data_IF_975710845672
#
_entry.id   IF_975710845672
#
_cell.length_a   1.000
_cell.length_b   1.000
_cell.length_c   1.000
_cell.angle_alpha   90.00
_cell.angle_beta   90.00
_cell.angle_gamma   90.00
#
_symmetry.space_group_name_H-M   'P 1'
#
loop_
_entity.id
_entity.type
_entity.pdbx_description
1 polymer ?
#
# COMPACT_ATOMS: atom_id res chain seq x y z
N UNK A 1 -16.32 -5.71 -2.28
CA UNK A 1 -15.70 -4.54 -2.45
C UNK A 1 -14.41 -4.76 -1.48
N UNK A 2 -13.38 -5.15 -2.34
CA UNK A 2 -11.88 -4.88 -1.39
C UNK A 2 -11.14 -4.17 -2.13
N UNK A 3 -10.58 -3.39 -0.74
CA UNK A 3 -9.76 -2.03 -1.15
C UNK A 3 -7.97 -2.42 -0.89
N UNK A 4 -7.16 -1.88 -1.49
CA UNK A 4 -6.03 -2.84 -1.63
C UNK A 4 -5.03 -1.21 -2.23
N UNK A 5 -4.16 -1.68 -1.09
CA UNK A 5 -3.14 -0.26 -0.65
C UNK A 5 -1.67 -1.21 -1.12
N UNK A 6 -0.72 -0.08 -2.11
CA UNK A 6 0.39 -0.61 -2.00
C UNK A 6 1.21 0.58 -2.21
N UNK A 7 1.78 0.19 -1.34
CA UNK A 7 3.25 0.62 -0.79
C UNK A 7 4.44 0.06 -1.53
N UNK A 8 4.86 1.04 -3.00
CA UNK A 8 6.41 0.53 -4.18
C UNK A 8 7.37 0.52 -3.32
N UNK A 9 8.27 -0.41 -3.41
CA UNK A 9 9.76 -0.32 -3.01
C UNK A 9 10.50 -1.15 -3.51
N UNK A 10 11.51 -1.20 -3.93
CA UNK A 10 12.60 -1.79 -4.34
C UNK A 10 12.98 -3.27 -3.65
N UNK A 11 13.36 -3.17 -2.24
CA UNK A 11 13.92 -4.52 -1.52
C UNK A 11 12.44 -4.25 -0.52
N UNK A 12 11.77 -3.92 -0.38
CA UNK A 12 11.01 -3.73 0.90
C UNK A 12 9.03 -2.73 0.84
N UNK A 13 8.52 -3.25 -0.42
CA UNK A 13 7.46 -2.71 -0.59
C UNK A 13 6.33 -3.85 -0.17
N UNK A 14 4.99 -3.15 0.35
CA UNK A 14 4.26 -3.84 0.95
C UNK A 14 2.45 -3.28 0.03
N UNK A 15 1.58 -5.18 0.26
CA UNK A 15 0.41 -5.00 0.06
C UNK A 15 -0.52 -4.73 1.10
N UNK A 16 -1.65 -4.24 1.72
CA UNK A 16 -2.20 -3.87 2.85
C UNK A 16 -3.80 -3.71 2.11
N UNK A 17 -5.12 -5.35 2.59
CA UNK A 17 -6.14 -5.33 2.57
C UNK A 17 -7.04 -5.03 3.09
N UNK A 18 -8.05 -4.62 2.94
CA UNK A 18 -9.01 -4.17 3.52
C UNK A 18 -10.42 -4.71 2.96
N UNK A 19 -11.46 -4.98 3.98
CA UNK A 19 -12.94 -5.25 3.06
C UNK A 19 -14.12 -3.81 2.96
N UNK A 20 -15.05 -3.75 2.52
CA UNK A 20 -15.67 -2.83 2.02
C UNK A 20 -16.16 -1.89 3.53
N UNK A 21 -15.93 -2.68 4.42
CA UNK A 21 -16.55 -2.07 5.87
C UNK A 21 -14.94 -1.50 6.82
N UNK A 22 -13.62 -1.56 5.92
CA UNK A 22 -12.54 -1.71 6.71
C UNK A 22 -11.88 -2.24 7.75
N UNK A 23 -12.72 -3.98 7.74
CA UNK A 23 -11.71 -4.47 8.82
C UNK A 23 -10.41 -5.28 7.74
N UNK A 24 -9.60 -5.51 8.90
CA UNK A 24 -8.48 -5.80 8.21
C UNK A 24 -8.57 -7.30 7.32
N UNK A 25 -8.39 -7.58 6.05
CA UNK A 25 -8.23 -8.91 5.64
C UNK A 25 -6.77 -9.54 5.58
N UNK A 26 -5.24 -8.68 4.95
CA UNK A 26 -4.31 -9.34 5.12
C UNK A 26 -3.53 -7.99 4.65
N UNK A 27 -2.12 -8.45 4.88
CA UNK A 27 -0.88 -7.23 4.37
C UNK A 27 -0.01 -8.02 4.12
N UNK A 28 1.10 -8.47 3.61
CA UNK A 28 2.50 -8.93 3.33
C UNK A 28 3.62 -7.93 2.57
N UNK A 29 4.42 -8.11 2.71
CA UNK A 29 5.80 -7.55 2.16
C UNK A 29 5.67 -8.23 0.34
N UNK A 30 5.77 -7.36 -0.76
CA UNK A 30 6.00 -8.15 -2.24
C UNK A 30 7.11 -8.70 -1.66
N UNK A 31 6.94 -9.99 -2.50
CA UNK A 31 8.47 -10.70 -2.55
C UNK A 31 9.08 -10.50 -3.62
N UNK A 32 10.80 -10.80 -3.67
CA UNK A 32 11.45 -10.15 -4.53
C UNK A 32 12.35 -11.07 -4.65
N UNK A 33 13.52 -11.64 -5.60
CA UNK A 33 14.57 -12.58 -5.33
C UNK A 33 15.57 -12.07 -6.77
N UNK A 34 16.79 -12.12 -5.68
CA UNK A 34 17.96 -11.09 -6.93
C UNK A 34 17.55 -9.95 -6.81
N UNK A 35 16.76 -8.91 -6.22
CA UNK A 35 16.61 -7.99 -6.31
C UNK A 35 15.80 -7.49 -7.71
N UNK A 36 14.96 -8.60 -7.69
CA UNK A 36 13.59 -8.54 -8.79
C UNK A 36 12.34 -8.77 -8.23
N UNK A 37 11.22 -8.26 -8.21
CA UNK A 37 10.26 -8.31 -8.13
C UNK A 37 9.79 -9.46 -8.46
N UNK A 38 9.02 -10.81 -7.78
CA UNK A 38 8.21 -11.92 -8.49
C UNK A 38 7.12 -11.62 -8.53
N UNK A 39 6.55 -10.95 -10.22
CA UNK A 39 5.35 -10.28 -10.42
C UNK A 39 4.47 -11.66 -10.11
N UNK A 40 4.85 -12.58 -10.17
CA UNK A 40 3.50 -13.82 -10.42
C UNK A 40 3.06 -14.06 -9.27
N UNK A 41 3.66 -13.83 -8.39
CA UNK A 41 3.50 -14.26 -6.94
C UNK A 41 2.83 -13.10 -6.56
N UNK A 42 3.16 -11.74 -6.96
CA UNK A 42 2.74 -10.79 -6.24
C UNK A 42 0.89 -10.62 -7.20
N UNK A 43 0.65 -10.85 -8.34
CA UNK A 43 0.05 -11.30 -8.99
C UNK A 43 -1.61 -12.19 -8.60
N UNK A 44 -0.33 -13.55 -8.24
CA UNK A 44 -1.47 -14.37 -7.74
C UNK A 44 -2.17 -14.30 -6.11
N UNK A 45 -1.66 -13.68 -5.40
CA UNK A 45 -1.74 -13.20 -4.26
C UNK A 45 -2.41 -12.02 -4.64
N UNK A 46 -2.14 -10.73 -5.07
CA UNK A 46 -3.74 -9.96 -5.36
C UNK A 46 -5.04 -10.79 -5.77
N UNK A 47 -5.28 -11.28 -6.69
CA UNK A 47 -6.06 -11.99 -6.95
C UNK A 47 -6.77 -12.92 -6.04
N UNK A 48 -6.08 -13.86 -5.10
CA UNK A 48 -6.31 -14.69 -4.09
C UNK A 48 -6.97 -13.78 -2.78
N UNK A 49 -6.91 -12.34 -3.21
CA UNK A 49 -7.78 -11.70 -1.89
C UNK A 49 -8.79 -11.26 -2.35
N UNK A 50 -8.90 -11.51 -3.22
CA UNK A 50 -10.99 -11.00 -4.43
C UNK A 50 -11.71 -12.27 -4.62
N UNK A 51 -13.19 -11.90 -4.23
CA UNK A 51 -14.02 -12.61 -5.04
C UNK A 51 -14.19 -12.44 -6.60
N UNK A 52 -13.93 -12.85 -7.56
CA UNK A 52 -14.10 -12.01 -8.66
C UNK A 52 -15.85 -11.59 -8.80
N UNK A 53 -16.55 -11.80 -7.96
CA UNK A 53 -18.01 -11.37 -8.05
C UNK A 53 -17.92 -9.86 -7.01
N UNK A 54 -17.38 -10.06 -6.61
CA UNK A 54 -16.97 -8.91 -5.75
C UNK A 54 -16.22 -7.92 -6.22
N UNK A 55 -14.86 -8.00 -6.52
CA UNK A 55 -14.05 -7.39 -7.49
C UNK A 55 -13.53 -6.59 -6.05
N UNK A 56 -12.18 -5.42 -6.79
CA UNK A 56 -11.40 -4.91 -5.73
C UNK A 56 -11.06 -3.33 -6.41
N UNK A 57 -10.81 -2.51 -5.72
CA UNK A 57 -10.26 -1.08 -5.96
C UNK A 57 -9.06 -1.37 -4.85
N UNK A 58 -7.61 -0.66 -6.13
CA UNK A 58 -6.75 -0.45 -5.88
C UNK A 58 -6.10 0.79 -5.95
N UNK A 59 -5.00 1.08 -4.83
CA UNK A 59 -4.44 2.53 -4.48
C UNK A 59 -3.27 2.28 -4.28
N UNK A 60 -2.45 3.01 -5.11
CA UNK A 60 -0.79 2.96 -5.26
C UNK A 60 -0.57 3.91 -4.61
N UNK A 61 1.18 4.02 -3.92
CA UNK A 61 1.71 5.35 -3.85
C UNK A 61 2.33 6.11 -4.69
N UNK A 62 2.15 6.98 -5.24
CA UNK A 62 2.85 7.93 -6.43
C UNK A 62 4.04 8.30 -5.51
N UNK A 63 5.49 7.56 -6.02
CA UNK A 63 6.33 7.62 -5.46
C UNK A 63 7.48 8.38 -6.75
N UNK A 64 8.25 9.54 -6.52
CA UNK A 64 9.40 9.87 -7.42
C UNK A 64 10.89 9.71 -7.01
N UNK A 65 11.93 9.76 -7.47
CA UNK A 65 13.25 9.66 -7.08
C UNK A 65 13.73 10.97 -6.36
N UNK A 66 14.49 10.53 -5.30
CA UNK A 66 14.52 11.76 -4.19
C UNK A 66 15.75 12.46 -4.89
N UNK A 67 16.48 13.84 -4.57
CA UNK A 67 17.41 14.01 -4.85
C UNK A 67 18.77 13.65 -4.27
N UNK A 68 19.72 13.73 -4.27
CA UNK A 68 21.15 12.84 -3.94
C UNK A 68 20.63 11.32 -4.28
N UNK A 69 19.87 10.52 -4.70
CA UNK A 69 19.89 9.18 -4.66
C UNK A 69 20.63 8.69 -5.77
N UNK A 70 21.71 7.56 -5.55
CA UNK A 70 22.45 7.26 -6.80
C UNK A 70 21.85 6.82 -7.38
N UNK A 71 22.58 6.90 -8.69
CA UNK A 71 21.91 5.97 -10.14
C UNK A 71 21.71 4.89 -10.49
N UNK A 72 22.44 3.94 -9.78
CA UNK A 72 22.03 2.60 -9.49
C UNK A 72 20.55 2.33 -8.72
N UNK A 73 20.80 3.47 -7.58
CA UNK A 73 19.93 3.11 -6.81
C UNK A 73 18.20 3.68 -7.29
N UNK A 74 18.25 4.64 -7.98
CA UNK A 74 17.01 5.22 -8.48
C UNK A 74 16.72 4.16 -10.07
N UNK A 75 17.80 3.56 -10.41
CA UNK A 75 17.15 2.79 -11.57
C UNK A 75 16.51 1.33 -11.00
N UNK A 76 17.02 0.79 -9.99
CA UNK A 76 16.54 -0.36 -9.36
C UNK A 76 15.07 -0.04 -8.80
N UNK A 77 14.95 1.18 -8.18
CA UNK A 77 14.20 1.55 -7.33
C UNK A 77 12.64 2.05 -8.80
N UNK A 78 13.07 2.25 -9.83
CA UNK A 78 12.13 2.31 -10.87
C UNK A 78 11.52 1.29 -11.61
N UNK A 79 12.73 0.60 -11.73
CA UNK A 79 12.24 -0.73 -12.62
C UNK A 79 10.71 -1.38 -11.61
N UNK A 80 11.55 -1.67 -10.37
CA UNK A 80 10.55 -2.25 -9.26
C UNK A 80 9.31 -1.66 -9.09
N UNK A 81 8.88 -0.86 -8.84
CA UNK A 81 7.57 0.30 -8.98
C UNK A 81 7.00 0.51 -10.30
N UNK A 82 7.72 0.10 -11.50
CA UNK A 82 7.09 -0.13 -13.12
C UNK A 82 6.26 -1.29 -12.85
N UNK A 83 7.46 -2.91 -12.45
CA UNK A 83 6.91 -3.90 -12.26
C UNK A 83 5.35 -3.85 -11.32
N UNK A 84 5.69 -3.69 -10.34
CA UNK A 84 4.41 -3.42 -8.91
C UNK A 84 3.42 -2.29 -10.11
N UNK A 85 3.70 -1.65 -10.50
CA UNK A 85 2.06 -0.60 -11.56
C UNK A 85 2.01 -1.30 -12.76
N UNK A 86 2.54 -2.09 -13.62
CA UNK A 86 2.36 -3.26 -14.37
C UNK A 86 1.12 -4.02 -13.89
N UNK A 87 1.67 -4.98 -13.04
CA UNK A 87 1.46 -6.10 -12.24
C UNK A 87 -0.11 -5.56 -11.79
N UNK A 88 -0.63 -4.49 -10.97
CA UNK A 88 -1.89 -3.88 -10.28
C UNK A 88 -2.80 -3.35 -12.07
N UNK A 89 -2.22 -2.82 -12.69
CA UNK A 89 -3.37 -2.84 -14.15
C UNK A 89 -3.17 -4.23 -14.68
N UNK A 90 -2.36 -5.32 -14.79
CA UNK A 90 -2.91 -6.22 -15.00
C UNK A 90 -3.71 -7.46 -14.00
N UNK A 91 -3.99 -6.76 -13.33
CA UNK A 91 -5.60 -7.29 -12.54
C UNK A 91 -6.75 -7.45 -12.95
N UNK A 92 -6.90 -6.36 -13.70
CA UNK A 92 -7.74 -5.62 -14.05
C UNK A 92 -8.69 -4.71 -13.25
N UNK A 93 -8.50 -4.96 -12.20
CA UNK A 93 -9.18 -4.12 -10.96
C UNK A 93 -8.94 -2.11 -11.23
N UNK A 94 -9.32 -1.16 -10.99
CA UNK A 94 -9.00 -0.10 -10.89
C UNK A 94 -7.95 0.61 -10.52
N UNK A 95 -6.88 0.81 -10.92
CA UNK A 95 -6.12 1.44 -10.10
C UNK A 95 -5.83 3.03 -10.24
N UNK A 96 -5.87 3.31 -8.62
CA UNK A 96 -5.55 4.92 -8.47
C UNK A 96 -4.25 5.24 -7.94
N UNK A 97 -4.04 6.22 -7.99
CA UNK A 97 -2.44 7.15 -7.22
C UNK A 97 -2.90 8.34 -6.50
N UNK A 98 -2.13 7.54 -5.34
CA UNK A 98 -2.01 9.13 -3.93
C UNK A 98 -0.48 9.52 -4.09
N UNK A 99 -0.85 10.81 -3.66
CA UNK A 99 0.86 11.10 -3.12
C UNK A 99 0.78 10.70 -1.80
N UNK A 100 2.07 10.67 -1.21
CA UNK A 100 2.45 10.55 0.50
C UNK A 100 2.37 11.63 1.41
N UNK A 101 2.04 13.27 0.73
CA UNK A 101 1.49 13.68 1.16
C UNK A 101 0.05 14.14 1.72
N UNK A 102 -0.60 13.29 0.70
CA UNK A 102 -2.25 13.74 0.51
C UNK A 102 -2.77 12.64 1.41
N UNK A 103 -1.95 11.56 1.09
CA UNK A 103 -2.59 10.33 2.48
C UNK A 103 -2.69 10.50 3.82
N UNK A 104 -1.32 10.90 4.05
CA UNK A 104 -0.57 11.23 4.82
C UNK A 104 -1.46 12.44 5.69
N UNK A 105 -1.29 13.30 5.22
CA UNK A 105 -2.45 14.63 5.39
C UNK A 105 -3.92 14.01 5.99
N UNK A 106 -4.71 13.33 5.24
CA UNK A 106 -5.68 12.72 5.65
C UNK A 106 -5.92 12.08 6.85
N UNK A 107 -4.89 11.43 7.20
CA UNK A 107 -4.58 10.60 8.48
C UNK A 107 -4.48 11.69 9.39
N UNK A 108 -3.94 12.86 9.39
CA UNK A 108 -3.20 13.79 10.27
C UNK A 108 -1.62 13.29 10.48
N UNK A 109 -0.96 12.39 9.98
CA UNK A 109 0.04 11.95 10.13
C UNK A 109 1.32 13.12 9.73
N UNK A 110 2.42 13.01 10.03
CA UNK A 110 3.92 13.27 9.60
C UNK A 110 4.42 12.60 8.72
N UNK A 111 5.81 12.98 8.45
CA UNK A 111 6.30 12.33 7.43
C UNK A 111 7.24 10.91 8.39
N UNK A 112 7.09 10.61 9.72
CA UNK A 112 7.72 10.08 11.09
C UNK A 112 6.60 8.36 10.50
N UNK A 113 7.69 7.77 9.57
CA UNK A 113 7.13 5.71 9.84
C UNK A 113 6.68 5.48 10.82
N UNK A 114 7.19 5.87 11.92
CA UNK A 114 6.56 5.13 13.77
C UNK A 114 4.63 5.81 13.53
N UNK A 115 4.51 7.40 13.15
CA UNK A 115 3.06 7.58 13.62
C UNK A 115 2.50 7.08 12.81
N UNK A 116 2.78 6.41 11.30
CA UNK A 116 2.00 5.41 10.30
C UNK A 116 1.78 4.13 11.22
N UNK A 117 2.70 3.70 11.31
CA UNK A 117 2.91 2.19 12.12
C UNK A 117 1.97 1.97 13.09
N UNK A 118 2.03 3.05 14.43
CA UNK A 118 0.79 3.45 15.48
C UNK A 118 0.04 3.54 14.98
N UNK A 119 -0.83 4.12 13.87
CA UNK A 119 -2.47 4.49 13.32
C UNK A 119 -2.32 2.94 12.71
N UNK A 120 -2.20 2.47 12.37
CA UNK A 120 -2.21 1.31 11.88
C UNK A 120 -2.46 -0.09 12.53
N UNK A 121 -1.88 0.24 14.03
CA UNK A 121 -2.17 -0.76 14.93
C UNK A 121 -3.28 -0.47 16.18
N UNK A 122 -3.48 0.88 15.86
CA UNK A 122 -4.69 1.42 16.21
C UNK A 122 -5.97 1.09 15.47
N UNK A 123 -5.68 1.04 14.33
CA UNK A 123 -6.94 0.71 13.42
C UNK A 123 -7.03 -1.08 13.54
N UNK A 124 -5.98 -1.64 13.46
CA UNK A 124 -6.07 -3.01 13.13
C UNK A 124 -5.42 -3.83 14.14
N UNK A 125 -5.50 -3.83 15.38
CA UNK A 125 -4.84 -4.58 16.19
C UNK A 125 -4.40 -6.24 15.73
N UNK A 126 -5.35 -6.67 14.80
CA UNK A 126 -5.30 -8.36 14.82
C UNK A 126 -3.86 -8.31 13.18
N UNK A 127 -3.74 -6.75 12.69
CA UNK A 127 -2.79 -7.36 11.52
C UNK A 127 -1.15 -7.32 12.10
N UNK A 128 -1.38 -7.48 13.80
CA UNK A 128 0.02 -8.04 14.21
C UNK A 128 1.77 -7.28 13.45
N UNK A 129 1.54 -6.13 13.40
CA UNK A 129 2.47 -5.26 12.91
C UNK A 129 3.20 -4.38 14.40
N UNK A 130 4.22 -5.83 14.70
CA UNK A 130 4.61 -5.65 16.01
C UNK A 130 6.06 -4.94 15.74
N UNK A 131 6.82 -4.96 14.75
CA UNK A 131 8.33 -4.63 14.03
C UNK A 131 8.14 -3.02 13.76
N UNK A 132 9.62 -2.64 13.51
CA UNK A 132 9.44 -1.47 12.50
C UNK A 132 9.70 -2.02 11.30
N UNK A 133 10.02 -2.67 10.76
CA UNK A 133 10.05 -3.61 9.51
C UNK A 133 9.06 -3.97 9.10
N UNK A 134 7.42 -3.57 9.63
CA UNK A 134 6.53 -3.96 9.77
C UNK A 134 5.77 -2.29 8.82
N UNK A 135 6.34 -1.43 9.10
CA UNK A 135 6.03 0.07 8.91
C UNK A 135 5.66 0.07 7.06
N UNK A 136 6.00 -0.66 6.14
CA UNK A 136 5.15 -0.57 5.05
C UNK A 136 3.97 -1.23 4.61
N UNK A 137 4.14 -2.58 5.51
CA UNK A 137 2.55 -2.40 5.56
C UNK A 137 1.46 -1.44 6.05
N UNK A 138 2.26 -1.46 7.24
CA UNK A 138 1.02 -0.26 8.05
C UNK A 138 0.75 0.77 6.95
N UNK A 139 1.68 1.21 6.05
CA UNK A 139 1.58 2.52 4.90
C UNK A 139 0.34 1.73 3.81
N UNK A 140 1.05 0.77 3.50
CA UNK A 140 -0.05 -0.17 2.40
C UNK A 140 -1.57 -0.32 3.29
N UNK A 141 -1.50 -0.63 4.38
CA UNK A 141 -3.33 -0.10 4.92
C UNK A 141 -3.98 0.88 4.89
N UNK A 142 -3.18 1.83 5.43
CA UNK A 142 -3.50 3.29 5.52
C UNK A 142 -4.19 3.47 4.33
N UNK A 143 -3.25 3.11 3.12
CA UNK A 143 -3.48 3.66 1.66
C UNK A 143 -4.44 3.47 1.22
N UNK A 144 -5.07 2.02 2.00
CA UNK A 144 -5.94 0.99 1.31
C UNK A 144 -7.55 2.15 1.93
N UNK A 145 -7.24 1.99 3.13
CA UNK A 145 -7.94 2.84 4.17
C UNK A 145 -8.54 4.38 3.32
N UNK A 146 -7.55 5.00 2.89
CA UNK A 146 -7.56 6.36 1.57
C UNK A 146 -8.52 6.38 1.34
N UNK A 147 -8.02 5.01 0.16
CA UNK A 147 -8.97 4.84 -0.86
C UNK A 147 -10.34 4.57 -0.20
N UNK A 148 -10.44 3.69 0.04
CA UNK A 148 -11.48 3.75 0.82
C UNK A 148 -12.76 4.66 1.44
N UNK A 149 -12.11 5.43 2.84
CA UNK A 149 -12.47 6.69 2.76
C UNK A 149 -12.90 7.92 1.65
N UNK A 150 -12.04 8.25 0.80
CA UNK A 150 -12.09 9.13 -0.72
C UNK A 150 -13.52 8.63 -1.41
N UNK A 151 -13.62 7.00 -1.56
CA UNK A 151 -14.50 6.58 -2.41
C UNK A 151 -16.00 6.46 -1.85
N UNK A 152 -16.58 6.87 -0.72
CA UNK A 152 -17.33 6.74 0.47
C UNK A 152 -17.34 8.02 1.06
N UNK A 153 -16.70 9.20 0.64
CA UNK A 153 -16.84 10.50 1.25
C UNK A 153 -16.58 10.67 2.66
N UNK A 154 -15.91 9.96 3.25
CA UNK A 154 -15.52 9.84 4.96
C UNK A 154 -14.45 10.44 5.34
N UNK A 155 -14.82 11.75 5.87
CA UNK A 155 -13.84 12.84 6.56
C UNK A 155 -13.14 11.89 7.82
N UNK A 156 -12.19 12.24 8.26
CA UNK A 156 -11.51 11.63 9.43
C UNK A 156 -11.33 13.79 10.42
N UNK A 157 -12.44 13.32 11.46
CA UNK A 157 -12.45 14.78 12.23
C UNK A 157 -11.00 14.42 13.23
N UNK A 158 -10.81 15.55 13.84
CA UNK A 158 -9.52 16.18 14.58
C UNK A 158 -10.12 15.42 15.43
N UNK A 159 -9.61 14.84 16.43
CA UNK A 159 -9.84 14.72 17.60
C UNK A 159 -9.36 16.01 18.18
N UNK A 160 -9.61 16.31 19.12
CA UNK A 160 -9.22 18.31 19.46
C UNK A 160 -8.27 17.56 20.63
#
# INVERSE_FOLDING_TARGET
MVYIGVDPGSVSGALGALDHQGNYLESFNIEHKDKHILALVFKSRILSLVDPKIGAEICMEQVHSMPNQGVSSTFAFGRAVGVISAVCELTRYPVHLVTPQKWKKHFHLSADKNESLDMARYLWPEAKLKLKKDGNKAEALLIAEYLRHELHGIEIKKTA
#
